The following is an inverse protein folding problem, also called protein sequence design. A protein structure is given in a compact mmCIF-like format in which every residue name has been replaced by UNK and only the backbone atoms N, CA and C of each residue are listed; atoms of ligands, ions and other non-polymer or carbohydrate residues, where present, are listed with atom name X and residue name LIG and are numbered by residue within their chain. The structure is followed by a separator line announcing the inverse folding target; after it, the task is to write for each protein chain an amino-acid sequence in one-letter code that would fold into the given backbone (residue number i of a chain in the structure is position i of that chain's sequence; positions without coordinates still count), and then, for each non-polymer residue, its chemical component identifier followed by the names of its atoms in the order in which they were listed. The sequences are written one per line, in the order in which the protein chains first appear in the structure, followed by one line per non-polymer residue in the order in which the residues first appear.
data_IF_479557868419
#
_entry.id   IF_479557868419
#
_cell.length_a   1.000
_cell.length_b   1.000
_cell.length_c   1.000
_cell.angle_alpha   90.00
_cell.angle_beta   90.00
_cell.angle_gamma   90.00
#
_symmetry.space_group_name_H-M   'P 1'
#
loop_
_entity.id
_entity.type
_entity.pdbx_description
1 polymer ?
#
# COMPACT_ATOMS: atom_id res chain seq x y z
N UNK A 1 -0.87 14.74 7.96
CA UNK A 1 -1.47 13.37 8.26
C UNK A 1 -3.06 13.64 8.09
N UNK A 2 -3.45 12.65 7.55
CA UNK A 2 -5.31 12.50 7.72
C UNK A 2 -5.34 11.67 9.37
N UNK A 3 -5.58 11.65 10.30
CA UNK A 3 -5.92 10.79 11.42
C UNK A 3 -7.22 9.85 11.41
N UNK A 4 -8.08 10.07 10.98
CA UNK A 4 -9.38 9.44 10.71
C UNK A 4 -8.85 7.82 9.28
N UNK A 5 -8.07 8.65 8.55
CA UNK A 5 -7.37 7.34 7.58
C UNK A 5 -6.44 6.16 8.70
N UNK A 6 -6.09 7.04 9.51
CA UNK A 6 -4.65 6.02 10.68
C UNK A 6 -5.61 4.86 11.42
N UNK A 7 -7.03 5.63 11.77
CA UNK A 7 -7.96 5.16 12.47
C UNK A 7 -8.39 3.80 11.71
N UNK A 8 -8.71 3.95 10.66
CA UNK A 8 -9.80 2.81 9.70
C UNK A 8 -8.75 2.00 9.28
N UNK A 9 -7.24 2.57 8.96
CA UNK A 9 -6.25 1.21 8.61
C UNK A 9 -5.98 0.22 9.44
N UNK A 10 -6.31 1.33 11.22
CA UNK A 10 -5.80 0.59 11.89
C UNK A 10 -7.21 -0.79 12.40
N UNK A 11 -8.28 -0.43 11.88
CA UNK A 11 -9.20 -0.88 12.85
C UNK A 11 -9.33 -2.21 11.40
N UNK A 12 -9.27 -2.13 10.10
CA UNK A 12 -8.63 -2.89 8.91
C UNK A 12 -7.83 -4.20 9.36
N UNK A 13 -6.54 -3.43 9.51
CA UNK A 13 -5.57 -4.51 10.12
C UNK A 13 -5.96 -5.64 10.89
N UNK A 14 -6.79 -5.39 12.00
CA UNK A 14 -7.33 -6.08 13.11
C UNK A 14 -8.66 -6.93 12.21
N UNK A 15 -9.45 -6.70 11.79
CA UNK A 15 -10.24 -7.65 10.63
C UNK A 15 -9.39 -8.80 10.24
N UNK A 16 -8.22 -8.44 9.40
CA UNK A 16 -7.61 -9.04 8.87
C UNK A 16 -6.50 -10.00 9.04
N UNK A 17 -6.13 -9.86 10.70
CA UNK A 17 -5.13 -10.50 11.87
C UNK A 17 -4.29 -9.84 10.84
N UNK A 18 -4.13 -9.09 10.41
CA UNK A 18 -2.50 -8.00 9.98
C UNK A 18 -1.95 -7.36 10.76
N UNK A 19 -0.64 -6.81 10.62
CA UNK A 19 -0.17 -6.02 11.03
C UNK A 19 -0.64 -4.50 9.81
N UNK A 20 -0.67 -3.31 10.81
CA UNK A 20 -0.53 -1.88 10.20
C UNK A 20 0.22 -1.87 8.96
N UNK A 21 1.71 -2.55 9.19
CA UNK A 21 2.87 -2.31 8.39
C UNK A 21 2.54 -3.68 6.72
N UNK A 22 1.71 -4.71 7.08
CA UNK A 22 1.36 -5.92 6.50
C UNK A 22 0.46 -5.28 5.34
N UNK A 23 -1.16 -4.32 5.93
CA UNK A 23 -1.82 -3.95 5.47
C UNK A 23 -1.15 -2.50 4.34
N UNK A 24 -0.42 -2.11 5.14
CA UNK A 24 0.14 -1.00 3.58
C UNK A 24 1.44 -1.19 2.94
N UNK A 25 1.87 -2.43 2.91
CA UNK A 25 2.12 -3.57 1.97
C UNK A 25 1.64 -3.69 0.91
N UNK A 26 0.22 -4.30 1.64
CA UNK A 26 -0.50 -5.15 0.65
C UNK A 26 -1.14 -4.35 -0.26
N UNK A 27 -1.45 -3.09 0.25
CA UNK A 27 -1.78 -1.66 -0.41
C UNK A 27 -1.00 -1.36 -1.48
N UNK A 28 0.19 -0.95 -0.73
CA UNK A 28 1.14 -0.48 -1.83
C UNK A 28 1.17 -1.35 -3.33
N UNK A 29 1.57 -2.88 -2.84
CA UNK A 29 1.71 -3.59 -4.07
C UNK A 29 0.36 -3.83 -4.94
N UNK A 30 -0.52 -3.88 -4.53
CA UNK A 30 -2.00 -3.78 -5.65
C UNK A 30 -2.12 -2.46 -6.13
N UNK A 31 -1.53 -1.82 -6.09
CA UNK A 31 -1.26 0.05 -6.51
C UNK A 31 -0.06 -0.22 -7.43
N UNK A 32 0.62 -1.13 -7.20
CA UNK A 32 1.90 -0.88 -8.35
C UNK A 32 0.80 -1.75 -9.63
N UNK A 33 1.36 -1.21 -10.71
CA UNK A 33 1.25 -1.67 -12.65
C UNK A 33 1.88 -3.48 -12.14
N UNK A 34 0.88 -3.88 -12.91
CA UNK A 34 1.35 -5.57 -13.24
C UNK A 34 2.71 -5.36 -13.76
N UNK A 35 3.49 -4.17 -14.82
CA UNK A 35 4.52 -5.19 -15.86
C UNK A 35 4.83 -3.16 -15.45
N UNK A 36 6.15 -3.36 -15.01
CA UNK A 36 7.16 -1.92 -15.40
C UNK A 36 7.93 -2.12 -16.26
N UNK A 37 7.74 -1.08 -17.12
CA UNK A 37 8.54 -1.03 -18.72
C UNK A 37 9.33 0.16 -17.92
N UNK A 38 10.89 -0.18 -17.64
CA UNK A 38 11.63 1.17 -17.51
C UNK A 38 12.26 1.28 -18.71
N UNK A 39 11.91 2.46 -19.13
CA UNK A 39 12.70 2.88 -20.49
C UNK A 39 14.04 3.68 -20.17
N UNK A 40 14.90 3.16 -21.12
CA UNK A 40 16.32 4.04 -21.24
C UNK A 40 15.77 5.76 -21.30
N UNK A 41 16.24 6.40 -20.80
CA UNK A 41 16.07 7.60 -21.30
C UNK A 41 16.66 7.51 -22.93
N UNK A 42 16.75 8.07 -23.86
CA UNK A 42 17.18 8.55 -25.21
C UNK A 42 18.00 9.96 -24.70
N UNK A 43 19.87 9.87 -24.28
CA UNK A 43 20.42 10.85 -24.34
C UNK A 43 20.87 11.51 -25.86
#
# INVERSE_FOLDING_TARGET
MKPSLAKHARAQAILEDLTLTKLVEKALVDYLPEEIVIKKSEI
#
